data_IF_065418937827
#
_entry.id   IF_065418937827
#
_cell.length_a   1.000
_cell.length_b   1.000
_cell.length_c   1.000
_cell.angle_alpha   90.00
_cell.angle_beta   90.00
_cell.angle_gamma   90.00
#
_symmetry.space_group_name_H-M   'P 1'
#
loop_
_entity.id
_entity.type
_entity.pdbx_description
1 polymer ?
#
# COMPACT_ATOMS: atom_id res chain seq x y z
N UNK A 1 -4.25 26.87 22.66
CA UNK A 1 -3.98 26.48 21.31
C UNK A 1 -4.56 25.40 20.56
N UNK A 2 -5.22 25.83 19.20
CA UNK A 2 -6.36 24.92 19.22
C UNK A 2 -5.93 24.04 18.59
N UNK A 3 -6.43 22.36 18.45
CA UNK A 3 -5.69 21.16 17.56
C UNK A 3 -6.89 20.98 16.55
N UNK A 4 -6.16 22.09 15.73
CA UNK A 4 -6.65 21.96 13.82
C UNK A 4 -6.08 20.75 13.30
N UNK A 5 -6.59 19.50 13.52
CA UNK A 5 -6.70 18.33 12.59
C UNK A 5 -6.32 18.54 11.37
N UNK A 6 -5.10 18.46 10.59
CA UNK A 6 -4.58 18.84 9.31
C UNK A 6 -5.95 17.83 8.68
N UNK A 7 -6.22 18.36 7.81
CA UNK A 7 -7.57 17.79 7.40
C UNK A 7 -7.06 17.22 6.29
N UNK A 8 -7.07 15.82 5.98
CA UNK A 8 -6.40 15.05 4.82
C UNK A 8 -7.22 15.27 3.54
N UNK A 9 -6.85 15.96 2.54
CA UNK A 9 -7.51 16.05 1.32
C UNK A 9 -6.82 14.95 0.42
N UNK A 10 -8.15 14.17 0.51
CA UNK A 10 -7.26 12.77 -0.53
C UNK A 10 -8.58 13.14 -1.80
N UNK A 11 -8.02 13.14 -2.90
CA UNK A 11 -9.24 13.33 -3.88
C UNK A 11 -9.04 12.07 -5.23
N UNK A 12 -8.49 11.46 -4.77
CA UNK A 12 -8.49 9.95 -5.65
C UNK A 12 -10.08 9.58 -5.84
N UNK A 13 -10.36 9.35 -7.04
CA UNK A 13 -11.50 8.73 -7.94
C UNK A 13 -12.54 7.83 -6.99
N UNK A 14 -11.69 6.84 -6.18
CA UNK A 14 -12.11 5.72 -5.67
C UNK A 14 -12.80 5.57 -3.76
N UNK A 15 -12.14 6.74 -3.09
CA UNK A 15 -11.65 7.19 -2.07
C UNK A 15 -13.66 7.44 -1.25
N UNK A 16 -14.23 8.01 -1.71
CA UNK A 16 -15.71 7.40 -1.16
C UNK A 16 -16.15 6.19 -1.43
N UNK A 17 -16.02 5.83 -2.39
CA UNK A 17 -16.73 4.04 -1.92
C UNK A 17 -15.53 3.24 -0.78
N UNK A 18 -14.16 3.32 -1.46
CA UNK A 18 -13.27 2.90 -0.13
C UNK A 18 -13.41 3.00 1.23
N UNK A 19 -13.87 4.66 1.43
CA UNK A 19 -13.92 4.46 2.63
C UNK A 19 -15.40 4.65 3.49
N UNK A 20 -16.69 4.54 2.79
CA UNK A 20 -17.73 3.61 3.22
C UNK A 20 -17.78 1.55 3.26
N UNK A 21 -16.42 1.39 2.68
CA UNK A 21 -16.59 -0.14 2.77
C UNK A 21 -15.49 -0.51 4.07
N UNK A 22 -14.42 0.14 4.70
CA UNK A 22 -13.25 0.64 5.13
C UNK A 22 -14.15 0.66 6.69
N UNK A 23 -14.95 1.89 6.79
CA UNK A 23 -15.78 1.56 7.97
C UNK A 23 -17.09 0.72 8.63
N UNK A 24 -17.57 0.14 7.35
CA UNK A 24 -18.24 -1.32 7.19
C UNK A 24 -17.63 -2.08 7.67
N UNK A 25 -16.03 -2.58 7.30
CA UNK A 25 -15.72 -3.85 7.34
C UNK A 25 -14.61 -3.38 9.48
N UNK A 26 -14.54 -2.06 9.36
CA UNK A 26 -13.97 -1.32 10.87
C UNK A 26 -15.38 -2.35 11.94
N UNK A 27 -16.16 -1.69 11.68
CA UNK A 27 -17.43 -1.71 12.69
C UNK A 27 -17.55 -3.39 13.03
N UNK A 28 -17.47 -4.45 11.58
CA UNK A 28 -17.69 -5.50 12.24
C UNK A 28 -15.79 -6.36 12.43
N UNK A 29 -15.42 -5.84 12.99
CA UNK A 29 -13.88 -6.37 13.63
C UNK A 29 -14.21 -6.54 14.76
N UNK A 30 -13.90 -8.11 15.35
CA UNK A 30 -13.50 -8.21 16.19
C UNK A 30 -13.12 -7.72 17.51
N UNK A 31 -13.29 -7.71 18.88
CA UNK A 31 -13.03 -6.61 19.83
C UNK A 31 -11.34 -7.25 20.08
N UNK A 32 -10.70 -8.02 19.73
CA UNK A 32 -9.46 -8.47 20.02
C UNK A 32 -8.64 -7.61 18.77
N UNK A 33 -9.15 -7.25 17.96
CA UNK A 33 -8.49 -7.00 16.24
C UNK A 33 -7.83 -5.53 16.87
N UNK A 34 -6.61 -5.55 16.80
CA UNK A 34 -6.20 -3.81 17.01
C UNK A 34 -5.43 -3.35 15.93
N UNK A 35 -5.50 -2.06 15.95
CA UNK A 35 -4.75 -1.31 14.43
C UNK A 35 -3.46 -1.85 14.69
N UNK A 36 -2.55 -2.29 15.44
CA UNK A 36 -1.12 -2.56 15.52
C UNK A 36 -1.31 -4.32 14.42
N UNK A 37 -2.23 -4.79 15.11
CA UNK A 37 -2.33 -6.15 14.71
C UNK A 37 -2.84 -6.10 12.73
N UNK A 38 -3.93 -4.99 12.39
CA UNK A 38 -4.25 -4.94 11.41
C UNK A 38 -3.08 -4.24 10.43
N UNK A 39 -1.91 -3.47 11.22
CA UNK A 39 -1.00 -3.27 10.35
C UNK A 39 0.22 -4.09 10.12
N UNK A 40 0.36 -4.74 11.27
CA UNK A 40 1.14 -6.22 10.90
C UNK A 40 0.71 -7.14 9.81
N UNK A 41 -0.77 -7.47 9.70
CA UNK A 41 -0.85 -7.96 8.58
C UNK A 41 -0.84 -7.02 7.28
N UNK A 42 -0.80 -5.83 7.04
CA UNK A 42 -0.51 -5.09 5.78
C UNK A 42 0.99 -5.58 5.35
N UNK A 43 2.10 -5.80 6.41
CA UNK A 43 3.10 -5.95 6.44
C UNK A 43 3.48 -7.37 5.80
N UNK A 44 2.80 -8.15 6.48
CA UNK A 44 2.41 -10.07 6.20
C UNK A 44 2.32 -10.23 4.52
N UNK A 45 1.12 -8.81 4.11
CA UNK A 45 0.70 -8.67 2.62
C UNK A 45 1.69 -8.41 1.81
N UNK A 46 2.93 -7.30 2.03
CA UNK A 46 3.76 -7.11 1.26
C UNK A 46 5.01 -8.18 0.75
N UNK A 47 5.17 -8.82 1.81
CA UNK A 47 6.01 -9.98 2.09
C UNK A 47 5.50 -10.97 1.74
N UNK A 48 4.11 -11.54 0.97
CA UNK A 48 3.70 -12.20 0.59
C UNK A 48 3.59 -11.89 -0.85
N UNK A 49 3.47 -10.54 -1.24
CA UNK A 49 3.96 -9.72 -2.93
C UNK A 49 5.10 -10.29 -2.98
N UNK A 50 6.38 -9.68 -2.22
CA UNK A 50 7.27 -10.05 -3.16
C UNK A 50 8.13 -11.67 -2.97
N UNK A 51 7.71 -12.11 -2.19
CA UNK A 51 7.92 -14.34 -2.19
C UNK A 51 7.12 -14.31 -3.32
N UNK A 52 5.90 -14.01 -3.61
CA UNK A 52 5.14 -14.80 -5.19
C UNK A 52 5.80 -14.28 -6.37
N UNK A 53 6.12 -12.74 -6.43
CA UNK A 53 6.80 -11.96 -7.38
C UNK A 53 8.13 -12.96 -7.87
N UNK A 54 9.17 -13.38 -6.85
CA UNK A 54 10.18 -14.18 -6.62
C UNK A 54 9.51 -15.56 -7.43
N UNK A 55 8.72 -15.94 -7.09
CA UNK A 55 8.63 -17.40 -7.56
C UNK A 55 7.84 -17.40 -8.89
N UNK A 56 7.59 -16.38 -8.92
CA UNK A 56 6.48 -16.41 -10.62
C UNK A 56 7.94 -16.41 -11.31
N UNK A 57 9.55 -16.69 -11.19
CA UNK A 57 10.20 -17.44 -12.27
C UNK A 57 10.53 -18.34 -12.04
N UNK A 58 9.51 -19.67 -11.18
CA UNK A 58 9.36 -20.93 -11.63
C UNK A 58 8.00 -21.34 -12.22
N UNK A 59 6.77 -20.47 -12.01
CA UNK A 59 5.82 -20.89 -12.39
C UNK A 59 4.84 -18.85 -12.39
N UNK A 60 4.44 -18.60 -13.34
CA UNK A 60 3.95 -17.48 -13.30
C UNK A 60 2.62 -17.45 -12.47
N UNK A 61 1.97 -18.58 -12.44
CA UNK A 61 0.54 -18.66 -11.63
C UNK A 61 1.00 -18.00 -9.95
N UNK A 62 2.11 -18.20 -9.56
CA UNK A 62 2.70 -17.49 -8.04
C UNK A 62 2.55 -15.74 -7.87
N UNK A 63 2.01 -15.46 -9.14
CA UNK A 63 1.86 -14.15 -9.83
C UNK A 63 0.08 -13.59 -8.62
N UNK A 64 -0.67 -14.88 -8.30
CA UNK A 64 -2.28 -14.83 -7.88
C UNK A 64 -1.62 -14.68 -6.48
N UNK A 65 -0.33 -15.20 -5.83
CA UNK A 65 -0.29 -15.28 -4.61
C UNK A 65 0.69 -13.82 -4.45
N UNK A 66 1.04 -13.12 -5.54
CA UNK A 66 1.64 -11.55 -5.17
C UNK A 66 0.36 -10.49 -5.04
N UNK A 67 -0.30 -11.18 -5.94
CA UNK A 67 -1.86 -10.27 -6.17
C UNK A 67 -2.17 -9.97 -4.63
N UNK A 68 -2.71 -11.59 -4.15
CA UNK A 68 -3.23 -11.80 -2.56
C UNK A 68 -2.82 -11.05 -1.86
N UNK A 69 -1.25 -11.29 -1.44
CA UNK A 69 -0.58 -10.05 -0.96
C UNK A 69 -0.80 -8.81 -1.01
N UNK A 70 -1.03 -8.41 -2.38
CA UNK A 70 -1.59 -6.88 -1.85
C UNK A 70 -2.87 -6.59 -1.83
N UNK A 71 -4.17 -7.46 -1.84
CA UNK A 71 -4.96 -7.29 -1.38
C UNK A 71 -5.23 -7.48 0.71
N UNK A 72 -3.93 -8.38 1.01
CA UNK A 72 -3.79 -8.28 2.20
C UNK A 72 -3.30 -7.15 2.62
N UNK A 73 -2.58 -6.67 2.18
CA UNK A 73 -1.60 -5.49 2.54
C UNK A 73 -2.41 -4.12 2.12
N UNK A 74 -3.53 -3.77 1.61
CA UNK A 74 -4.36 -2.61 1.72
C UNK A 74 -5.27 -3.04 2.34
N UNK A 75 -5.80 -4.39 3.04
CA UNK A 75 -6.65 -4.36 3.91
C UNK A 75 -6.17 -4.38 5.46
N UNK A 76 -5.23 -4.42 5.61
CA UNK A 76 -4.63 -3.97 6.52
C UNK A 76 -4.20 -2.49 6.79
N UNK A 77 -2.96 -2.11 6.06
CA UNK A 77 -2.92 -0.38 5.86
C UNK A 77 -3.78 0.24 6.04
N UNK A 78 -5.32 -0.17 5.24
CA UNK A 78 -6.54 0.69 5.18
C UNK A 78 -7.46 0.81 6.20
N UNK A 79 -7.27 -0.44 6.56
CA UNK A 79 -8.49 -0.50 7.85
C UNK A 79 -7.65 0.06 8.76
N UNK A 80 -6.27 -0.09 9.63
CA UNK A 80 -6.01 0.00 10.56
C UNK A 80 -5.94 1.73 11.64
N UNK A 81 -5.87 2.34 10.48
CA UNK A 81 -6.48 3.79 10.67
C UNK A 81 -8.27 4.47 10.56
N UNK A 82 -8.52 3.32 10.37
CA UNK A 82 -10.10 3.18 10.18
C UNK A 82 -10.59 3.00 11.86
N UNK A 83 -10.04 1.51 11.80
CA UNK A 83 -10.19 1.10 12.90
C UNK A 83 -10.00 2.19 14.17
N UNK A 84 -9.23 2.57 14.54
CA UNK A 84 -8.82 3.03 15.58
C UNK A 84 -9.44 4.35 15.58
N UNK A 85 -10.19 5.22 14.38
CA UNK A 85 -11.25 6.59 14.12
C UNK A 85 -12.58 5.83 14.53
N UNK A 86 -13.33 4.79 14.28
CA UNK A 86 -13.87 3.92 14.82
C UNK A 86 -14.18 3.45 16.35
N UNK A 87 -13.69 3.04 16.81
CA UNK A 87 -12.83 2.71 18.52
C UNK A 87 -12.75 3.89 19.20
N UNK A 88 -12.72 5.12 18.72
CA UNK A 88 -12.23 6.43 19.10
C UNK A 88 -10.58 6.17 20.41
N UNK A 89 -9.81 4.94 19.72
CA UNK A 89 -8.24 4.75 20.06
C UNK A 89 -7.22 5.15 19.53
N UNK A 90 -7.46 6.39 18.82
CA UNK A 90 -6.18 6.46 17.45
C UNK A 90 -4.94 7.33 18.82
N UNK A 91 -4.08 7.27 18.58
CA UNK A 91 -2.36 7.41 19.39
C UNK A 91 -2.13 8.51 18.31
N UNK A 92 -2.16 9.66 18.31
CA UNK A 92 -2.16 10.21 16.72
C UNK A 92 -0.59 10.69 16.59
N UNK A 93 0.50 10.22 17.62
CA UNK A 93 2.06 10.61 17.52
C UNK A 93 2.78 9.06 16.99
N UNK A 94 2.29 8.02 17.91
CA UNK A 94 2.41 6.92 17.79
C UNK A 94 1.94 6.25 15.96
N UNK A 95 0.80 6.63 15.81
CA UNK A 95 0.13 6.04 14.69
C UNK A 95 0.84 6.94 13.49
N UNK A 96 0.76 8.06 13.38
CA UNK A 96 2.10 8.70 12.55
C UNK A 96 3.30 8.25 12.25
N UNK A 97 4.00 8.10 13.29
CA UNK A 97 5.60 7.16 12.75
C UNK A 97 5.28 6.07 12.59
N UNK A 98 4.86 4.87 13.24
CA UNK A 98 3.78 3.72 12.23
C UNK A 98 3.54 3.29 11.33
N UNK A 99 2.68 4.34 10.66
CA UNK A 99 2.60 4.15 9.65
C UNK A 99 3.38 4.74 7.98
N UNK A 100 3.75 5.98 8.65
CA UNK A 100 4.24 6.20 7.84
C UNK A 100 5.82 5.26 7.65
N UNK A 101 6.58 4.75 8.64
CA UNK A 101 7.64 3.81 8.21
C UNK A 101 7.30 2.68 7.74
N UNK A 102 6.26 1.79 7.96
CA UNK A 102 5.90 1.04 7.91
C UNK A 102 5.86 0.98 6.04
N UNK A 103 4.99 2.43 5.58
CA UNK A 103 4.69 2.69 4.28
C UNK A 103 5.44 2.68 3.66
N UNK A 104 6.86 3.09 4.02
CA UNK A 104 8.13 3.21 3.17
C UNK A 104 8.92 1.25 3.49
N UNK A 105 8.89 0.98 4.29
CA UNK A 105 9.53 -0.65 4.56
C UNK A 105 8.73 -1.41 3.56
N UNK A 106 7.03 -1.37 3.87
CA UNK A 106 5.94 -2.26 2.53
C UNK A 106 6.04 -2.01 1.06
N UNK A 107 6.55 -0.44 0.52
CA UNK A 107 6.95 -0.05 -0.53
C UNK A 107 8.40 -0.64 -1.23
N UNK A 108 9.25 -0.48 0.04
CA UNK A 108 10.86 -1.54 -0.62
C UNK A 108 10.27 -2.93 -0.55
N UNK A 109 9.53 -3.63 -0.04
CA UNK A 109 9.27 -4.64 -0.27
C UNK A 109 8.69 -5.42 -1.62
N UNK A 110 7.03 -4.19 -1.48
CA UNK A 110 6.66 -4.31 -3.01
C UNK A 110 7.39 -3.90 -4.60
N UNK A 111 8.51 -2.89 -4.00
CA UNK A 111 9.44 -2.28 -5.39
C UNK A 111 10.47 -3.86 -5.28
N UNK A 112 10.70 -4.52 -4.58
CA UNK A 112 11.73 -5.96 -4.50
C UNK A 112 11.52 -6.85 -5.26
N UNK A 113 9.86 -7.07 -4.54
CA UNK A 113 9.18 -8.25 -5.09
C UNK A 113 9.07 -7.71 -7.21
N UNK A 114 8.76 -6.67 -7.08
CA UNK A 114 8.49 -6.39 -8.79
C UNK A 114 10.10 -7.14 -9.44
N UNK A 115 10.86 -6.12 -9.07
CA UNK A 115 12.11 -5.86 -9.32
C UNK A 115 12.93 -7.89 -9.69
N UNK A 116 12.65 -8.28 -8.71
CA UNK A 116 13.07 -10.02 -8.60
C UNK A 116 11.91 -10.35 -9.12
N UNK A 117 10.84 -10.07 -10.06
CA UNK A 117 9.92 -10.96 -10.85
C UNK A 117 10.34 -10.80 -12.11
N UNK A 118 9.60 -11.67 -13.26
CA UNK A 118 9.52 -11.45 -14.70
C UNK A 118 9.28 -10.22 -15.03
N UNK A 119 8.73 -9.74 -14.50
CA UNK A 119 7.67 -8.70 -15.17
C UNK A 119 8.00 -7.30 -14.93
N UNK A 120 9.37 -7.10 -14.37
CA UNK A 120 9.65 -5.85 -14.55
C UNK A 120 11.38 -6.15 -13.94
N UNK A 121 12.30 -5.01 -14.76
CA UNK A 121 13.97 -5.08 -14.13
C UNK A 121 14.28 -4.46 -13.04
N UNK A 122 15.19 -4.90 -12.28
CA UNK A 122 15.58 -4.31 -11.15
C UNK A 122 15.75 -2.99 -10.80
N UNK A 123 16.40 -2.61 -12.12
CA UNK A 123 16.94 -1.55 -12.01
C UNK A 123 15.79 0.09 -12.31
N UNK A 124 14.60 -0.56 -12.60
CA UNK A 124 13.69 0.25 -12.99
C UNK A 124 12.72 0.38 -11.62
N UNK A 125 12.53 -1.06 -10.84
CA UNK A 125 12.25 -1.11 -9.58
C UNK A 125 13.10 -0.27 -8.68
N UNK A 126 14.23 0.18 -8.22
CA UNK A 126 15.00 1.17 -8.10
C UNK A 126 14.69 2.44 -8.31
N UNK A 127 14.59 2.67 -9.52
CA UNK A 127 14.42 4.09 -9.83
C UNK A 127 12.86 4.55 -9.61
N UNK A 128 11.89 3.53 -9.68
CA UNK A 128 10.38 3.88 -8.56
C UNK A 128 10.40 3.87 -7.48
N UNK A 129 11.36 3.10 -6.20
CA UNK A 129 11.35 3.16 -5.19
C UNK A 129 11.69 4.22 -4.85
N UNK A 130 12.88 5.25 -5.54
CA UNK A 130 14.11 6.03 -5.18
C UNK A 130 13.01 6.91 -5.71
N UNK A 131 12.44 7.51 -6.58
CA UNK A 131 11.07 8.93 -6.40
C UNK A 131 9.95 8.47 -5.52
N UNK A 132 9.44 6.80 -5.16
CA UNK A 132 8.29 7.37 -4.13
C UNK A 132 9.35 7.54 -2.78
N UNK A 133 10.16 7.69 -2.45
CA UNK A 133 10.39 7.93 -1.13
C UNK A 133 11.23 9.18 -1.16
N UNK A 134 11.48 9.88 -2.25
CA UNK A 134 11.69 11.35 -2.15
C UNK A 134 10.64 11.96 -2.21
N UNK A 135 9.30 11.49 -3.01
CA UNK A 135 8.09 12.34 -2.86
C UNK A 135 7.50 12.40 -1.57
N UNK A 136 7.94 10.86 -1.04
CA UNK A 136 7.00 11.07 0.38
C UNK A 136 7.94 11.96 1.60
N UNK A 137 9.17 11.63 1.65
CA UNK A 137 10.30 12.64 2.70
C UNK A 137 9.86 14.55 1.91
N UNK A 138 9.85 14.64 0.85
CA UNK A 138 9.41 15.95 0.47
C UNK A 138 7.73 16.16 0.99
N UNK A 139 6.74 14.91 1.21
CA UNK A 139 5.68 15.07 1.46
C UNK A 139 5.66 15.45 3.58
N UNK A 140 6.74 14.53 3.82
CA UNK A 140 6.68 15.06 5.59
C UNK A 140 7.02 16.24 5.69
N UNK A 141 8.12 16.74 4.69
CA UNK A 141 8.65 17.86 5.44
C UNK A 141 7.49 18.75 5.29
N UNK A 142 6.95 18.96 4.16
CA UNK A 142 6.14 19.92 3.72
C UNK A 142 4.79 20.13 4.92
N UNK A 143 4.70 18.84 5.57
CA UNK A 143 3.63 18.93 6.43
C UNK A 143 4.18 19.32 8.02
N UNK A 144 5.62 18.89 8.28
CA UNK A 144 5.93 19.72 9.28
C UNK A 144 6.16 21.01 8.98
N UNK A 145 6.31 21.51 7.78
CA UNK A 145 6.87 23.34 7.97
C UNK A 145 5.36 24.59 7.73
N UNK A 146 4.71 23.26 6.53
CA UNK A 146 3.35 24.19 6.54
C UNK A 146 2.01 24.02 7.23
N UNK A 147 2.68 23.18 7.77
CA UNK A 147 1.06 22.04 8.83
C UNK A 147 0.26 21.64 7.86
N UNK A 148 0.12 21.41 6.75
CA UNK A 148 -0.63 20.82 5.72
C UNK A 148 -0.23 19.37 4.96
N UNK A 149 -1.08 18.59 5.00
CA UNK A 149 -0.53 17.20 5.14
C UNK A 149 -1.49 16.89 3.57
N UNK A 150 -0.63 16.68 2.26
CA UNK A 150 -1.29 16.30 1.25
C UNK A 150 -0.42 15.07 0.68
N UNK A 151 -1.53 14.15 0.61
CA UNK A 151 -1.49 12.49 0.45
C UNK A 151 -1.30 12.17 -0.90
N UNK A 152 -1.89 12.95 -1.88
CA UNK A 152 -2.06 13.15 -3.30
C UNK A 152 -1.79 14.22 -4.10
N UNK A 153 -0.42 13.06 -4.77
CA UNK A 153 -0.09 14.45 -6.32
C UNK A 153 -0.60 13.78 -7.50
N UNK A 154 -2.06 13.90 -8.15
CA UNK A 154 -2.88 13.43 -8.97
C UNK A 154 -4.10 13.19 -8.41
N UNK A 155 -4.47 12.26 -9.27
CA UNK A 155 -5.93 11.60 -9.15
C UNK A 155 -5.66 10.03 -8.60
N UNK A 156 -4.32 9.61 -8.58
CA UNK A 156 -4.02 8.29 -8.33
C UNK A 156 -3.33 8.57 -6.69
N UNK A 157 -3.91 7.46 -6.18
CA UNK A 157 -3.94 7.02 -4.71
C UNK A 157 -2.87 5.58 -4.52
N UNK A 158 -2.63 5.30 -3.32
CA UNK A 158 -2.14 3.89 -2.71
C UNK A 158 -2.73 2.78 -3.91
N UNK A 159 -4.21 2.85 -3.05
CA UNK A 159 -5.52 1.60 -3.73
C UNK A 159 -5.21 1.54 -5.18
N UNK A 160 -5.00 2.70 -6.24
CA UNK A 160 -5.35 2.59 -7.62
C UNK A 160 -3.93 1.74 -8.02
N UNK A 161 -2.78 1.90 -7.46
CA UNK A 161 -1.86 1.75 -7.72
C UNK A 161 -1.29 -0.28 -7.25
N UNK A 162 -2.10 -0.28 -6.18
CA UNK A 162 -2.10 -1.66 -6.23
C UNK A 162 -3.31 -2.47 -6.92
N UNK A 163 -4.42 -2.19 -7.58
CA UNK A 163 -5.22 -2.26 -8.35
C UNK A 163 -4.54 -2.44 -9.36
N UNK A 164 -3.55 -1.83 -10.23
CA UNK A 164 -2.96 -1.23 -11.16
C UNK A 164 -2.13 -2.83 -11.45
N UNK A 165 -1.21 -3.09 -10.20
CA UNK A 165 -0.45 -4.10 -9.72
C UNK A 165 -1.30 -5.63 -10.09
N UNK A 166 -1.84 -5.82 -9.24
CA UNK A 166 -2.93 -6.71 -9.73
C UNK A 166 -3.59 -7.14 -10.97
N UNK A 167 -3.75 -5.67 -12.14
CA UNK A 167 -4.12 -6.15 -13.20
C UNK A 167 -3.02 -5.99 -14.38
N UNK A 168 -1.97 -5.89 -13.92
CA UNK A 168 -0.75 -6.23 -14.56
C UNK A 168 -0.18 -7.37 -14.52
N UNK A 169 -0.69 -8.18 -13.08
CA UNK A 169 -0.23 -9.15 -12.28
C UNK A 169 -1.01 -10.41 -13.21
N UNK A 170 -2.16 -10.10 -13.65
CA UNK A 170 -3.13 -10.85 -14.54
C UNK A 170 -3.13 -11.23 -15.66
N UNK A 171 -2.50 -9.63 -16.30
CA UNK A 171 -2.35 -9.66 -17.60
C UNK A 171 -1.21 -10.33 -18.29
N UNK A 172 -0.19 -10.46 -17.22
CA UNK A 172 1.25 -11.26 -17.60
C UNK A 172 0.93 -13.03 -17.50
N UNK A 173 0.09 -13.12 -16.64
CA UNK A 173 -0.18 -14.82 -16.31
C UNK A 173 -0.98 -14.93 -17.35
N UNK A 174 -1.86 -14.63 -18.29
CA UNK A 174 -2.44 -14.78 -19.17
C UNK A 174 -2.51 -14.45 -20.80
N UNK A 175 -1.11 -13.90 -21.07
CA UNK A 175 0.19 -13.22 -21.97
C UNK A 175 0.52 -14.53 -22.40
N UNK A 176 0.93 -14.80 -23.33
CA UNK A 176 2.05 -16.34 -23.74
C UNK A 176 3.00 -15.38 -23.86
N UNK A 177 4.13 -14.51 -22.87
CA UNK A 177 5.28 -13.85 -23.13
C UNK A 177 6.24 -14.34 -24.00
N UNK A 178 6.45 -16.19 -23.18
CA UNK A 178 7.28 -17.01 -24.37
C UNK A 178 7.38 -16.81 -25.85
N UNK A 179 6.44 -15.95 -25.84
CA UNK A 179 6.52 -15.99 -27.69
C UNK A 179 7.31 -14.36 -28.40
N UNK A 180 7.87 -14.01 -27.47
CA UNK A 180 7.71 -12.28 -27.27
C UNK A 180 9.94 -12.40 -27.34
N UNK A 181 10.17 -13.51 -26.41
CA UNK A 181 11.47 -13.48 -26.18
C UNK A 181 11.86 -14.47 -27.16
N UNK A 182 11.97 -14.11 -28.61
CA UNK A 182 13.17 -14.82 -29.64
C UNK A 182 13.64 -13.52 -30.48
#
# INVERSE_FOLDING_TARGET
MGNESSERIQTSILNKMEKKLLIWLAQRQPAWVTSDFLTFIGVIGAVLFAVGGILAHIDTKFLWLASLGLVINWYGDSLDGTLARVRRTQRPVYGFFIDHTLDALTTCLICLGLGLSPIMRMDVAFLILAGYLCLSIYTYVCTIIINEFRLTYGKLGPTEVRLLLIAVNTLYIYTPWSAIHY
#
